data_IF_663824622531
#
_entry.id   IF_663824622531
#
_cell.length_a   1.000
_cell.length_b   1.000
_cell.length_c   1.000
_cell.angle_alpha   90.00
_cell.angle_beta   90.00
_cell.angle_gamma   90.00
#
_symmetry.space_group_name_H-M   'P 1'
#
loop_
_entity.id
_entity.type
_entity.pdbx_description
1 polymer ?
#
# COMPACT_ATOMS: atom_id res chain seq x y z
N UNK A 1 0.20 20.01 3.65
CA UNK A 1 0.54 18.84 4.13
C UNK A 1 0.78 17.68 3.10
N UNK A 2 -0.13 17.28 2.66
CA UNK A 2 -0.15 16.34 1.23
C UNK A 2 0.92 16.84 0.65
N UNK A 3 1.02 17.83 0.09
CA UNK A 3 1.87 17.75 -0.94
C UNK A 3 3.40 18.04 -0.91
N UNK A 4 3.74 17.96 0.79
CA UNK A 4 4.64 17.90 0.91
C UNK A 4 5.09 16.62 1.54
N UNK A 5 4.51 15.66 2.42
CA UNK A 5 4.29 14.95 3.37
C UNK A 5 4.26 14.34 2.52
N UNK A 6 3.56 13.85 1.72
CA UNK A 6 3.18 12.59 0.85
C UNK A 6 4.08 12.00 0.01
N UNK A 7 4.63 12.64 -0.68
CA UNK A 7 5.83 12.45 -1.53
C UNK A 7 7.31 12.14 -0.50
N UNK A 8 6.99 11.97 0.41
CA UNK A 8 8.04 11.95 1.75
C UNK A 8 7.79 10.22 2.00
N UNK A 9 6.28 10.33 2.59
CA UNK A 9 6.08 9.03 2.65
C UNK A 9 5.91 7.83 1.60
N UNK A 10 5.77 8.22 0.58
CA UNK A 10 6.23 7.35 -0.60
C UNK A 10 7.77 7.05 -0.74
N UNK A 11 8.26 7.95 -0.79
CA UNK A 11 10.20 7.80 -0.99
C UNK A 11 10.35 6.78 0.13
N UNK A 12 9.87 6.70 1.36
CA UNK A 12 10.91 6.05 2.22
C UNK A 12 10.26 5.09 2.71
N UNK A 13 8.50 4.91 2.18
CA UNK A 13 8.20 3.33 1.99
C UNK A 13 9.06 2.55 0.86
N UNK A 14 9.31 3.54 -0.44
CA UNK A 14 9.62 2.33 -1.81
C UNK A 14 11.11 1.69 -0.92
N UNK A 15 12.18 2.74 -0.13
CA UNK A 15 13.33 2.43 0.30
C UNK A 15 12.73 1.14 1.14
N UNK A 16 11.93 0.76 1.69
CA UNK A 16 11.93 -0.47 2.68
C UNK A 16 12.12 -1.67 1.37
N UNK A 17 12.91 -2.89 2.22
CA UNK A 17 13.30 -3.87 1.48
C UNK A 17 11.99 -4.82 1.14
N UNK A 18 11.10 -4.74 2.04
CA UNK A 18 9.75 -5.72 2.18
C UNK A 18 8.81 -5.02 1.46
N UNK A 19 8.89 -3.44 0.88
CA UNK A 19 7.46 -3.05 -0.08
C UNK A 19 7.57 -3.76 -1.22
N UNK A 20 8.28 -4.26 -2.08
CA UNK A 20 7.95 -4.97 -3.39
C UNK A 20 6.85 -6.37 -2.85
N UNK A 21 7.46 -6.48 -2.24
CA UNK A 21 7.22 -8.40 -1.62
C UNK A 21 5.32 -7.42 -1.07
N UNK A 22 5.51 -6.84 -0.02
CA UNK A 22 4.37 -6.72 0.90
C UNK A 22 2.85 -6.35 -0.39
N UNK A 23 3.72 -5.45 -1.26
CA UNK A 23 2.38 -5.04 -2.36
C UNK A 23 2.10 -6.00 -3.06
N UNK A 24 2.88 -6.97 -3.57
CA UNK A 24 2.52 -8.17 -4.46
C UNK A 24 1.13 -9.01 -3.69
N UNK A 25 1.78 -9.10 -2.61
CA UNK A 25 1.02 -9.90 -1.63
C UNK A 25 -0.06 -9.34 -1.71
N UNK A 26 -0.66 -8.05 -1.43
CA UNK A 26 -1.59 -7.47 -0.86
C UNK A 26 -2.60 -7.66 -2.32
N UNK A 27 -2.08 -7.07 -3.60
CA UNK A 27 -2.68 -7.29 -4.31
C UNK A 27 -3.68 -8.44 -5.17
N UNK A 28 -2.14 -9.72 -4.99
CA UNK A 28 -2.68 -10.82 -5.28
C UNK A 28 -3.02 -12.35 -4.50
N UNK A 29 -3.28 -11.84 -2.63
CA UNK A 29 -3.70 -12.34 -2.05
C UNK A 29 -5.02 -11.84 -1.02
N UNK A 30 -4.35 -10.45 -0.65
CA UNK A 30 -5.38 -10.02 -0.20
C UNK A 30 -6.84 -9.54 -0.74
N UNK A 31 -6.41 -8.24 -1.27
CA UNK A 31 -7.28 -7.74 -2.34
C UNK A 31 -8.68 -8.71 -3.31
N UNK A 32 -8.27 -9.59 -3.39
CA UNK A 32 -9.03 -10.74 -4.08
C UNK A 32 -10.16 -11.42 -3.05
N UNK A 33 -9.76 -11.54 -1.60
CA UNK A 33 -10.31 -11.64 -0.94
C UNK A 33 -11.42 -10.50 -0.38
N UNK A 34 -11.07 -9.72 -0.44
CA UNK A 34 -11.05 -8.32 0.79
C UNK A 34 -11.21 -7.22 -0.22
N UNK A 35 -11.59 -7.15 -1.44
CA UNK A 35 -11.27 -5.41 -2.06
C UNK A 35 -11.39 -4.15 -1.32
N UNK A 36 -12.32 -3.99 -0.07
CA UNK A 36 -12.64 -2.88 0.27
C UNK A 36 -11.49 -2.71 2.02
N UNK A 37 -10.34 -3.46 1.68
CA UNK A 37 -9.00 -3.58 2.80
C UNK A 37 -8.92 -2.01 3.22
N UNK A 38 -8.83 -1.57 4.37
CA UNK A 38 -8.70 -0.29 5.18
C UNK A 38 -6.87 -0.23 5.49
N UNK A 39 -6.40 0.69 5.86
CA UNK A 39 -5.09 0.75 5.39
C UNK A 39 -5.04 -0.08 7.41
N UNK A 40 -5.47 0.12 7.70
CA UNK A 40 -5.44 0.14 9.55
C UNK A 40 -5.63 -1.64 9.73
N UNK A 41 -6.49 -1.94 8.99
CA UNK A 41 -6.49 -3.60 8.58
C UNK A 41 -5.60 -4.59 7.88
N UNK A 42 -5.04 -3.89 6.86
CA UNK A 42 -3.97 -4.52 6.03
C UNK A 42 -2.21 -3.99 7.19
N UNK A 43 -2.06 -2.92 8.03
CA UNK A 43 -1.02 -3.08 8.44
C UNK A 43 -1.30 -4.27 9.70
N UNK A 44 -2.20 -4.59 10.40
CA UNK A 44 -2.32 -5.09 10.78
C UNK A 44 -2.15 -7.10 11.02
N UNK A 45 -2.62 -6.73 9.69
CA UNK A 45 -2.84 -8.19 8.94
C UNK A 45 -1.44 -8.75 8.57
N UNK A 46 -0.67 -7.90 7.90
CA UNK A 46 0.69 -7.94 7.43
C UNK A 46 1.73 -7.88 8.34
N UNK A 47 1.31 -7.32 9.94
CA UNK A 47 2.29 -6.14 10.54
C UNK A 47 3.26 -5.85 10.17
N UNK A 48 2.84 -4.76 9.13
CA UNK A 48 3.70 -3.89 8.64
C UNK A 48 2.99 -2.44 8.81
N UNK A 49 4.00 -0.99 8.99
CA UNK A 49 3.33 0.14 9.74
C UNK A 49 2.77 0.90 8.67
N UNK A 50 1.54 1.51 9.55
CA UNK A 50 0.57 1.92 8.99
C UNK A 50 1.15 2.80 7.60
N UNK A 51 1.77 3.72 7.79
CA UNK A 51 1.63 4.39 6.40
C UNK A 51 2.33 3.68 5.21
N UNK A 52 3.03 2.42 5.65
CA UNK A 52 3.35 1.41 4.45
C UNK A 52 2.24 0.30 3.67
N UNK A 53 1.07 0.68 4.58
CA UNK A 53 0.10 -0.46 4.34
C UNK A 53 -0.88 1.11 3.51
N UNK A 54 -0.72 2.76 4.32
CA UNK A 54 -1.58 3.61 3.47
C UNK A 54 -1.03 3.38 1.88
N UNK A 55 0.19 3.41 1.52
CA UNK A 55 1.13 3.87 0.48
C UNK A 55 0.87 2.38 -0.61
N UNK A 56 0.95 1.26 -0.04
CA UNK A 56 0.17 0.44 -0.92
C UNK A 56 -0.94 0.13 -1.38
N UNK A 57 -2.13 0.45 -0.71
CA UNK A 57 -2.93 0.21 -0.89
C UNK A 57 -3.44 1.53 -1.88
N UNK A 58 -3.28 2.88 -1.71
CA UNK A 58 -2.90 3.88 -2.74
C UNK A 58 -2.26 3.11 -3.90
N UNK A 59 -1.21 2.64 -4.21
CA UNK A 59 -0.90 3.07 -5.00
C UNK A 59 -1.61 1.86 -5.85
N UNK A 60 -2.07 0.13 -5.15
CA UNK A 60 -3.02 -0.76 -5.99
C UNK A 60 -3.90 0.17 -6.69
N UNK A 61 -5.03 1.22 -5.75
CA UNK A 61 -5.54 1.47 -6.04
C UNK A 61 -5.80 2.46 -7.74
N UNK A 62 -4.64 3.18 -7.36
CA UNK A 62 -4.33 3.87 -8.86
C UNK A 62 -3.75 2.87 -10.17
N UNK A 63 -2.99 2.00 -9.90
CA UNK A 63 -2.66 0.90 -11.11
C UNK A 63 -3.86 0.65 -11.60
N UNK A 64 -5.22 0.10 -10.82
CA UNK A 64 -6.53 -0.43 -10.57
C UNK A 64 -6.93 0.37 -11.91
N UNK A 65 -7.38 1.88 -11.65
CA UNK A 65 -8.11 2.73 -12.55
C UNK A 65 -7.05 2.90 -13.65
N UNK A 66 -6.05 2.77 -13.71
CA UNK A 66 -5.29 3.21 -14.88
C UNK A 66 -5.62 2.10 -16.36
N UNK A 67 -5.88 2.41 -17.07
CA UNK A 67 -6.43 1.57 -18.41
C UNK A 67 -5.20 0.95 -18.87
N UNK A 68 -4.17 1.06 -18.37
CA UNK A 68 -2.85 0.44 -19.70
C UNK A 68 -3.24 -0.25 -19.91
#
# INVERSE_FOLDING_TARGET
>A
MKEKLWPILVETVHASVMYPSRKAYTRDMILPEKADMTPTELAARLNMPLGEALVVLYELAEERKSPA
#
